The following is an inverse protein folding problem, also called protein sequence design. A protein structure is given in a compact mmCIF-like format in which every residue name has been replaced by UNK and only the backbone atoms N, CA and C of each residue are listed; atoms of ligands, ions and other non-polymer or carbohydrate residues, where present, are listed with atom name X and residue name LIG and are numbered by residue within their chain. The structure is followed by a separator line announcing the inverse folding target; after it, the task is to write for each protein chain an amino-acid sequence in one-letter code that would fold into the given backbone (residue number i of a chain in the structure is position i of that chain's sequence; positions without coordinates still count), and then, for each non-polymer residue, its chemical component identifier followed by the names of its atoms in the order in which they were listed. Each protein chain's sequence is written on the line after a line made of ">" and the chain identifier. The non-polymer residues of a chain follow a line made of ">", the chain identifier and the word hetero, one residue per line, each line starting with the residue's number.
data_IF_433480543911
#
_entry.id   IF_433480543911
#
_cell.length_a   1.000
_cell.length_b   1.000
_cell.length_c   1.000
_cell.angle_alpha   90.00
_cell.angle_beta   90.00
_cell.angle_gamma   90.00
#
_symmetry.space_group_name_H-M   'P 1'
#
loop_
_entity.id
_entity.type
_entity.pdbx_description
1 polymer ?
#
# COMPACT_ATOMS: atom_id res chain seq x y z
N UNK A 1 -31.76 20.56 9.15
CA UNK A 1 -30.82 19.75 8.85
C UNK A 1 -29.73 20.84 8.57
N UNK A 2 -28.46 20.48 9.65
CA UNK A 2 -27.47 21.03 10.27
C UNK A 2 -25.97 21.46 9.82
N UNK A 3 -25.37 22.49 9.61
CA UNK A 3 -23.96 22.53 9.42
C UNK A 3 -23.06 21.59 9.49
N UNK A 4 -23.10 20.55 9.84
CA UNK A 4 -21.83 19.50 10.04
C UNK A 4 -22.54 18.55 8.42
N UNK A 5 -23.68 18.15 7.83
CA UNK A 5 -24.55 17.68 7.14
C UNK A 5 -24.03 18.07 5.87
N UNK A 6 -24.07 19.50 5.68
CA UNK A 6 -23.76 20.47 4.70
C UNK A 6 -22.12 20.75 4.34
N UNK A 7 -21.66 20.29 5.42
CA UNK A 7 -19.73 20.67 5.69
C UNK A 7 -19.30 19.11 5.07
N UNK A 8 -20.09 18.11 4.94
CA UNK A 8 -19.67 16.52 4.50
C UNK A 8 -20.11 16.85 3.04
N UNK A 9 -21.16 16.98 2.63
CA UNK A 9 -21.79 17.44 1.43
C UNK A 9 -20.60 18.24 0.55
N UNK A 10 -20.19 18.96 1.30
CA UNK A 10 -19.19 19.99 0.05
C UNK A 10 -17.68 19.32 0.50
N UNK A 11 -17.70 18.42 1.18
CA UNK A 11 -15.87 17.47 1.63
C UNK A 11 -15.89 16.99 0.18
N UNK A 12 -14.80 17.54 -0.16
CA UNK A 12 -13.87 17.05 -1.73
C UNK A 12 -14.05 15.99 -1.58
N UNK A 13 -14.94 14.40 -2.07
CA UNK A 13 -14.38 12.72 -1.78
C UNK A 13 -12.96 12.79 -1.28
N UNK A 14 -12.32 11.97 -0.51
CA UNK A 14 -11.19 10.99 0.25
C UNK A 14 -11.46 9.79 -0.53
N UNK A 15 -10.50 8.68 -1.13
CA UNK A 15 -9.94 7.95 -1.41
C UNK A 15 -9.10 7.63 -0.83
N UNK A 16 -8.21 6.30 -0.02
CA UNK A 16 -7.80 5.78 0.78
C UNK A 16 -6.72 4.75 -0.06
N UNK A 17 -5.66 4.71 -0.27
CA UNK A 17 -4.67 4.07 -0.70
C UNK A 17 -4.28 2.78 0.62
N UNK A 18 -4.93 1.80 0.97
CA UNK A 18 -4.22 0.92 1.70
C UNK A 18 -3.11 0.42 1.20
N UNK A 19 -1.87 0.01 2.59
CA UNK A 19 -0.57 -0.45 1.70
C UNK A 19 0.05 -1.06 2.83
N UNK A 20 1.35 -1.77 3.37
CA UNK A 20 1.65 -2.04 4.77
C UNK A 20 3.38 -1.59 4.74
N UNK A 21 3.06 -1.44 6.34
CA UNK A 21 4.35 -0.80 6.89
C UNK A 21 5.92 -1.50 5.79
N UNK A 22 6.16 -2.86 5.35
CA UNK A 22 6.57 -2.89 4.62
C UNK A 22 6.90 -2.55 3.49
N UNK A 23 6.17 -2.06 2.45
CA UNK A 23 5.68 -1.28 1.00
C UNK A 23 5.67 0.50 1.52
N UNK A 24 5.88 0.94 2.60
CA UNK A 24 5.48 2.26 2.86
C UNK A 24 6.82 3.01 2.47
N UNK A 25 7.92 2.88 3.25
CA UNK A 25 8.98 2.70 3.02
C UNK A 25 9.83 2.91 1.69
N UNK A 26 9.32 2.11 0.38
CA UNK A 26 9.14 1.93 -0.71
C UNK A 26 8.12 3.27 -1.19
N UNK A 27 7.71 3.10 -0.78
CA UNK A 27 6.52 4.56 -1.38
C UNK A 27 7.00 5.77 -0.98
N UNK A 28 8.13 6.09 -0.09
CA UNK A 28 8.60 7.25 0.54
C UNK A 28 9.61 7.56 -0.38
N UNK A 29 10.56 6.40 -0.59
CA UNK A 29 11.57 6.69 -1.15
C UNK A 29 11.32 6.70 -2.67
N UNK A 30 10.57 6.57 -3.36
CA UNK A 30 10.04 6.55 -4.59
C UNK A 30 9.09 7.98 -5.10
N UNK A 31 8.47 8.39 -3.99
CA UNK A 31 8.00 8.96 -3.73
C UNK A 31 6.48 9.70 -4.23
N UNK A 32 5.82 8.09 -5.19
CA UNK A 32 4.95 7.74 -5.76
C UNK A 32 4.31 6.45 -5.45
N UNK A 33 3.08 6.32 -4.85
CA UNK A 33 2.11 4.66 -5.13
C UNK A 33 2.39 4.42 -6.91
N UNK A 34 3.02 3.24 -6.97
CA UNK A 34 3.13 2.62 -8.55
C UNK A 34 1.79 2.40 -8.73
N UNK A 35 1.65 1.87 -9.75
CA UNK A 35 1.12 0.96 -10.82
C UNK A 35 1.20 -0.50 -10.21
N UNK A 36 0.31 -1.50 -10.22
CA UNK A 36 0.86 -3.04 -9.81
C UNK A 36 1.75 -3.69 -10.12
N UNK A 37 2.49 -4.46 -10.25
CA UNK A 37 3.46 -5.37 -11.41
C UNK A 37 5.08 -4.18 -11.27
N UNK A 38 4.96 -2.83 -11.13
CA UNK A 38 5.99 -1.91 -11.54
C UNK A 38 6.60 -1.53 -9.70
N UNK A 39 6.19 -2.08 -9.03
CA UNK A 39 6.47 -2.03 -7.50
C UNK A 39 8.32 -2.58 -7.42
N UNK A 40 9.27 -2.17 -7.11
CA UNK A 40 10.15 -3.33 -6.67
C UNK A 40 9.16 -3.68 -5.19
N UNK A 41 9.98 -5.66 -5.09
CA UNK A 41 9.27 -6.28 -3.82
C UNK A 41 10.38 -6.01 -2.45
N UNK A 42 9.16 -5.72 -1.19
CA UNK A 42 9.98 -5.37 0.01
C UNK A 42 11.25 -6.02 0.11
N UNK A 43 11.83 -6.05 0.40
CA UNK A 43 13.33 -6.89 1.16
C UNK A 43 13.18 -7.00 2.81
N UNK A 44 13.63 -7.63 3.21
CA UNK A 44 13.53 -7.96 4.80
C UNK A 44 15.16 -8.07 4.90
N UNK A 45 16.19 -7.64 5.48
CA UNK A 45 17.40 -7.82 5.57
C UNK A 45 18.24 -9.84 6.37
N UNK A 46 17.15 -10.33 6.84
CA UNK A 46 17.65 -11.38 7.12
C UNK A 46 16.58 -12.13 6.54
N UNK A 47 15.56 -12.01 5.58
CA UNK A 47 14.49 -13.06 4.92
C UNK A 47 14.74 -12.79 3.72
N UNK A 48 15.28 -12.12 3.17
CA UNK A 48 15.07 -11.21 1.28
C UNK A 48 13.68 -10.71 1.17
N UNK A 49 13.33 -11.27 -0.42
CA UNK A 49 11.81 -10.64 -0.57
C UNK A 49 10.96 -10.91 -0.13
N UNK A 50 10.06 -10.48 0.60
CA UNK A 50 8.91 -10.87 1.09
C UNK A 50 8.10 -10.30 0.14
N UNK A 51 7.38 -11.61 -0.49
CA UNK A 51 5.90 -11.85 -1.44
C UNK A 51 4.44 -12.20 -0.62
N UNK A 52 3.58 -11.33 -1.19
CA UNK A 52 2.26 -12.18 -0.65
C UNK A 52 1.49 -12.49 -1.92
N UNK A 53 0.83 -13.93 -1.92
CA UNK A 53 0.16 -14.09 -2.64
C UNK A 53 -1.31 -13.14 -1.97
N UNK A 54 -1.52 -12.61 -2.66
CA UNK A 54 -2.98 -10.77 -2.97
C UNK A 54 -3.72 -12.08 -4.17
N UNK A 55 -4.26 -13.56 -3.94
CA UNK A 55 -4.97 -13.92 -4.57
C UNK A 55 -6.07 -13.19 -5.96
N UNK A 56 -6.41 -11.96 -5.26
CA UNK A 56 -7.64 -11.37 -6.17
C UNK A 56 -6.75 -10.03 -6.07
N UNK A 57 -5.61 -9.57 -6.35
CA UNK A 57 -4.55 -8.44 -6.85
C UNK A 57 -3.23 -8.98 -7.76
N UNK A 58 -3.96 -10.26 -8.89
CA UNK A 58 -2.96 -10.25 -9.77
C UNK A 58 -3.01 -9.18 -10.37
N UNK A 59 -1.50 -9.18 -10.88
CA UNK A 59 -1.11 -8.33 -12.39
C UNK A 59 -2.66 -8.74 -13.20
N UNK A 60 -3.46 -7.90 -13.61
CA UNK A 60 -4.46 -8.16 -14.17
C UNK A 60 -3.89 -8.59 -15.63
N UNK A 61 -4.35 -8.97 -16.64
CA UNK A 61 -3.88 -9.76 -17.59
C UNK A 61 -4.26 -9.06 -19.02
N UNK A 62 -5.77 -8.83 -18.67
CA UNK A 62 -7.12 -8.49 -19.70
C UNK A 62 -6.86 -7.16 -20.05
N UNK A 63 -6.31 -6.23 -18.74
CA UNK A 63 -6.35 -5.12 -18.47
C UNK A 63 -5.32 -3.82 -17.88
N UNK A 64 -4.28 -2.85 -18.05
CA UNK A 64 -3.29 -2.55 -18.11
C UNK A 64 -3.18 -2.30 -16.23
N UNK A 65 -1.74 -2.36 -15.91
CA UNK A 65 -1.81 -2.50 -14.27
C UNK A 65 -2.28 -0.59 -13.74
N UNK A 66 -2.82 -1.19 -12.22
CA UNK A 66 -4.02 -0.03 -11.41
C UNK A 66 -3.27 0.20 -10.41
N UNK A 67 -3.27 1.61 -10.12
CA UNK A 67 -3.24 1.84 -8.66
C UNK A 67 -4.60 1.84 -7.77
N UNK A 68 -4.68 1.07 -6.98
CA UNK A 68 -6.09 0.43 -6.07
C UNK A 68 -6.27 1.86 -4.75
N UNK A 69 -7.69 2.41 -5.04
CA UNK A 69 -8.29 3.39 -3.72
C UNK A 69 -9.21 2.79 -3.19
N UNK A 70 -10.07 3.13 -2.24
CA UNK A 70 -11.15 2.56 -1.78
C UNK A 70 -11.72 3.98 -1.21
N UNK A 71 -12.77 4.11 -0.99
CA UNK A 71 -13.87 5.31 0.35
C UNK A 71 -13.69 4.85 1.66
N UNK A 72 -13.16 3.39 1.55
CA UNK A 72 -13.46 2.97 3.39
C UNK A 72 -12.27 3.00 4.07
N UNK A 73 -11.99 3.83 4.76
CA UNK A 73 -10.83 3.32 5.70
C UNK A 73 -10.83 1.97 6.38
N UNK A 74 -11.65 1.46 6.80
CA UNK A 74 -11.57 -0.16 6.46
C UNK A 74 -10.57 -1.20 5.58
N UNK A 75 -9.84 -1.90 6.58
CA UNK A 75 -9.01 -2.37 4.70
C UNK A 75 -10.03 -3.73 4.62
N UNK A 76 -10.03 -3.36 3.11
CA UNK A 76 -10.56 -4.20 1.78
C UNK A 76 -9.76 -5.83 2.69
N UNK A 77 -10.80 -6.80 2.88
CA UNK A 77 -10.93 -7.87 2.89
C UNK A 77 -10.27 -8.48 1.97
N UNK A 78 -10.38 -8.25 1.22
CA UNK A 78 -9.99 -8.95 -0.39
C UNK A 78 -8.27 -8.79 -0.03
N UNK A 79 -8.04 -8.22 0.67
CA UNK A 79 -5.98 -7.61 1.34
C UNK A 79 -6.03 -8.64 2.39
N UNK A 80 -6.65 -9.02 3.14
CA UNK A 80 -6.57 -9.98 4.56
C UNK A 80 -7.27 -11.44 3.93
N UNK A 81 -8.32 -11.71 3.30
CA UNK A 81 -8.75 -13.21 2.79
C UNK A 81 -8.00 -13.92 2.23
N UNK A 82 -7.13 -15.32 2.92
CA UNK A 82 -6.60 -15.85 1.87
C UNK A 82 -5.32 -15.80 1.32
N UNK A 83 -4.09 -14.89 2.38
CA UNK A 83 -3.29 -14.24 2.09
C UNK A 83 -2.33 -15.51 2.82
N UNK A 84 -1.39 -15.99 1.80
CA UNK A 84 -0.27 -16.57 2.33
C UNK A 84 1.14 -15.46 1.95
N UNK A 85 1.76 -15.92 2.84
CA UNK A 85 3.03 -15.24 3.05
C UNK A 85 4.31 -16.23 2.45
N UNK A 86 5.20 -15.74 1.56
CA UNK A 86 6.49 -16.62 1.27
C UNK A 86 7.29 -15.93 0.86
N UNK A 87 8.83 -16.01 1.07
CA UNK A 87 9.96 -15.43 0.60
C UNK A 87 10.56 -15.82 -0.61
N UNK A 88 11.42 -15.49 -1.32
CA UNK A 88 12.10 -15.64 -2.64
C UNK A 88 13.47 -15.40 -1.94
N UNK A 89 14.30 -16.98 -2.11
CA UNK A 89 15.91 -16.96 -2.65
C UNK A 89 15.97 -16.05 -3.48
N UNK A 90 17.43 -15.45 -3.00
CA UNK A 90 17.51 -14.44 -4.50
C UNK A 90 18.70 -15.13 -5.06
N UNK A 91 19.57 -16.13 -5.06
CA UNK A 91 20.63 -16.65 -5.33
C UNK A 91 19.53 -17.83 -5.78
N UNK A 92 18.94 -18.44 -5.04
CA UNK A 92 18.82 -20.32 -5.78
C UNK A 92 17.20 -19.71 -6.24
N UNK A 93 16.11 -18.78 -6.42
CA UNK A 93 14.96 -18.56 -6.62
C UNK A 93 13.78 -19.48 -5.37
N UNK A 94 14.27 -20.06 -4.84
CA UNK A 94 13.94 -21.08 -3.87
C UNK A 94 12.25 -20.37 -3.43
N UNK A 95 10.91 -20.90 -3.68
CA UNK A 95 9.82 -20.06 -2.92
C UNK A 95 9.58 -20.81 -1.59
N UNK A 96 10.03 -20.39 -0.17
CA UNK A 96 9.42 -20.86 1.32
C UNK A 96 7.96 -20.25 1.66
N UNK A 97 7.47 -21.19 1.80
CA UNK A 97 6.17 -20.47 2.59
C UNK A 97 6.14 -20.15 3.96
N UNK A 98 5.90 -18.66 4.70
CA UNK A 98 6.39 -18.81 6.22
C UNK A 98 5.11 -19.17 6.58
N UNK A 99 4.93 -20.44 7.30
CA UNK A 99 3.47 -21.16 7.82
C UNK A 99 3.75 -20.56 9.38
N UNK A 100 2.83 -19.34 9.06
CA UNK A 100 2.49 -18.18 10.62
C UNK A 100 0.70 -18.31 10.65
N UNK A 101 0.56 -18.00 11.77
CA UNK A 101 -1.09 -17.83 11.90
C UNK A 101 -1.75 -16.46 10.73
N UNK A 102 -3.23 -17.02 11.13
CA UNK A 102 -3.76 -15.56 10.39
C UNK A 102 -3.65 -14.25 11.06
N UNK A 103 -3.28 -14.25 12.08
CA UNK A 103 -3.08 -13.14 13.00
C UNK A 103 -1.42 -12.63 13.14
N UNK A 104 -0.73 -13.76 12.79
CA UNK A 104 0.90 -13.45 12.04
C UNK A 104 0.79 -12.95 10.65
N UNK A 105 0.13 -13.54 9.79
CA UNK A 105 0.41 -13.09 8.64
C UNK A 105 -0.23 -11.60 8.81
N UNK A 106 -1.11 -11.67 9.24
CA UNK A 106 -1.93 -10.43 9.62
C UNK A 106 -1.14 -8.89 10.25
N UNK A 107 -0.48 -9.84 11.35
CA UNK A 107 0.89 -9.10 12.07
C UNK A 107 2.03 -8.69 10.80
N UNK A 108 2.53 -9.17 10.29
CA UNK A 108 3.53 -9.14 9.25
C UNK A 108 3.75 -8.50 7.87
N UNK A 109 2.11 -9.29 7.55
CA UNK A 109 1.65 -8.11 6.34
C UNK A 109 1.06 -6.97 6.22
N UNK A 110 0.68 -6.72 7.87
CA UNK A 110 -0.21 -5.80 8.57
C UNK A 110 0.11 -4.99 9.38
N UNK A 111 1.05 -3.78 9.58
CA UNK A 111 0.99 -2.61 10.00
C UNK A 111 0.19 -2.16 8.87
N UNK A 112 -0.94 -1.90 8.82
CA UNK A 112 -1.76 -1.18 7.72
C UNK A 112 -1.35 0.63 7.93
N UNK A 113 -1.31 0.91 7.16
CA UNK A 113 -1.39 2.51 6.55
C UNK A 113 -2.18 2.70 5.51
N UNK A 114 -3.61 3.62 5.63
CA UNK A 114 -4.22 3.94 4.79
C UNK A 114 -4.10 5.69 4.59
N UNK A 115 -3.43 5.90 3.21
CA UNK A 115 -3.40 7.59 2.51
C UNK A 115 -4.47 7.68 2.27
N UNK A 116 -4.72 9.01 2.38
CA UNK A 116 -6.10 9.25 2.22
C UNK A 116 -5.65 11.02 1.09
N UNK A 117 -6.34 10.79 0.27
CA UNK A 117 -5.95 11.44 -1.17
C UNK A 117 -7.47 12.15 -1.50
N UNK A 118 -7.55 13.37 -1.46
CA UNK A 118 -8.86 14.24 -2.25
C UNK A 118 -8.93 13.69 -3.77
N UNK A 119 -10.11 13.22 -4.29
CA UNK A 119 -10.39 12.99 -5.73
C UNK A 119 -10.27 13.73 -6.80
N UNK A 120 -10.27 15.15 -6.44
CA UNK A 120 -9.96 16.27 -7.14
C UNK A 120 -8.14 16.38 -7.29
N UNK A 121 -7.21 15.76 -6.62
CA UNK A 121 -6.09 15.76 -6.40
C UNK A 121 -4.89 14.97 -7.51
N UNK A 122 -5.81 13.89 -7.33
CA UNK A 122 -5.20 12.77 -7.99
C UNK A 122 -6.02 12.29 -9.15
N UNK A 123 -4.95 11.31 -9.98
CA UNK A 123 -5.83 11.05 -11.55
C UNK A 123 -6.50 9.36 -11.45
N UNK A 124 -7.74 9.64 -10.28
CA UNK A 124 -8.91 8.34 -10.12
C UNK A 124 -9.88 8.39 -10.90
N UNK A 125 -10.05 7.42 -11.38
CA UNK A 125 -11.40 7.14 -11.71
C UNK A 125 -12.35 5.87 -10.87
N UNK A 126 -13.52 5.83 -10.67
CA UNK A 126 -14.68 4.88 -9.85
C UNK A 126 -14.16 3.90 -11.17
N UNK A 127 -13.99 2.47 -9.72
CA UNK A 127 -13.61 1.12 -10.56
C UNK A 127 -14.94 0.84 -11.78
N UNK A 128 -16.32 1.30 -11.31
CA UNK A 128 -17.21 0.96 -12.28
C UNK A 128 -17.07 1.55 -13.48
N UNK A 129 -16.12 2.91 -13.84
CA UNK A 129 -16.73 3.75 -14.97
C UNK A 129 -15.79 3.61 -15.43
N UNK A 130 -14.29 2.93 -14.90
CA UNK A 130 -13.02 1.81 -15.77
C UNK A 130 -13.06 1.10 -16.79
N UNK A 131 -12.45 0.95 -17.99
CA UNK A 131 -13.10 -0.55 -19.15
C UNK A 131 -12.66 -1.59 -18.34
N UNK A 132 -11.75 -1.59 -17.36
CA UNK A 132 -11.55 -3.04 -16.90
C UNK A 132 -12.71 -3.55 -15.81
N UNK A 133 -13.97 -2.64 -15.52
CA UNK A 133 -14.56 -3.35 -14.89
C UNK A 133 -15.49 -4.31 -15.64
N UNK A 134 -15.84 -4.34 -17.18
CA UNK A 134 -16.21 -5.05 -17.31
C UNK A 134 -16.06 -5.97 -18.20
N UNK A 135 -14.64 -6.32 -18.32
CA UNK A 135 -13.87 -7.36 -18.54
C UNK A 135 -14.24 -9.02 -17.97
N UNK A 136 -14.06 -9.83 -18.66
CA UNK A 136 -14.01 -11.10 -17.81
C UNK A 136 -13.27 -11.22 -16.82
N UNK A 137 -11.93 -10.91 -16.46
CA UNK A 137 -11.09 -10.50 -15.29
C UNK A 137 -11.82 -9.62 -14.76
N UNK A 138 -11.83 -8.55 -14.81
CA UNK A 138 -12.83 -7.43 -14.29
C UNK A 138 -14.18 -8.08 -13.17
N UNK A 139 -14.93 -8.83 -13.73
CA UNK A 139 -15.97 -9.47 -13.31
C UNK A 139 -15.51 -10.42 -12.53
N UNK A 140 -14.75 -11.56 -12.55
CA UNK A 140 -14.36 -12.67 -11.66
C UNK A 140 -13.44 -12.00 -10.46
N UNK A 141 -12.74 -10.72 -10.96
CA UNK A 141 -12.55 -9.69 -9.51
C UNK A 141 -13.42 -9.48 -8.58
N UNK A 142 -14.62 -8.85 -9.54
CA UNK A 142 -15.74 -8.02 -8.72
C UNK A 142 -16.63 -9.32 -7.81
N UNK A 143 -16.77 -10.35 -8.16
CA UNK A 143 -17.52 -11.08 -7.37
C UNK A 143 -16.70 -11.83 -6.57
N UNK A 144 -15.04 -12.16 -6.94
CA UNK A 144 -14.29 -12.51 -5.54
C UNK A 144 -14.67 -11.49 -4.73
N UNK A 145 -14.19 -10.15 -4.75
CA UNK A 145 -14.29 -9.27 -3.67
C UNK A 145 -15.51 -9.01 -2.89
N UNK A 146 -17.22 -9.42 -3.83
CA UNK A 146 -18.01 -9.58 -3.18
C UNK A 146 -18.47 -10.80 -2.09
N UNK A 147 -17.78 -11.77 -2.71
CA UNK A 147 -17.78 -13.08 -2.17
C UNK A 147 -17.06 -13.35 -0.25
N UNK A 148 -16.15 -12.09 -0.13
CA UNK A 148 -15.26 -11.40 0.54
C UNK A 148 -16.19 -10.87 1.92
N UNK A 149 -16.85 -10.12 0.88
CA UNK A 149 -17.63 -9.12 1.94
C UNK A 149 -16.76 -7.72 1.37
N UNK A 150 -16.28 -6.93 0.48
CA UNK A 150 -15.77 -5.71 0.48
C UNK A 150 -16.86 -5.65 -1.04
N UNK A 151 -17.30 -4.22 -1.20
CA UNK A 151 -17.80 -3.93 -2.48
C UNK A 151 -16.71 -3.08 -3.19
N UNK A 152 -16.88 -3.63 -4.29
CA UNK A 152 -16.25 -3.10 -5.85
C UNK A 152 -16.69 -1.45 -6.00
N UNK A 153 -18.02 -0.73 -5.72
CA UNK A 153 -18.89 0.81 -6.03
C UNK A 153 -17.98 1.19 -5.49
N UNK A 154 -17.93 1.01 -4.45
CA UNK A 154 -16.46 1.88 -3.23
C UNK A 154 -14.87 1.98 -4.07
N UNK A 155 -14.61 1.28 -4.78
CA UNK A 155 -13.23 1.67 -5.24
C UNK A 155 -13.31 2.49 -6.57
N UNK A 156 -11.93 2.70 -6.18
CA UNK A 156 -11.47 3.99 -7.40
C UNK A 156 -10.19 3.51 -7.61
N UNK A 157 -9.49 3.51 -9.06
CA UNK A 157 -8.25 3.55 -9.49
C UNK A 157 -7.58 4.55 -10.50
N UNK A 158 -6.48 4.11 -10.66
CA UNK A 158 -5.22 5.28 -11.58
C UNK A 158 -4.52 4.26 -12.12
N UNK A 159 -4.78 4.24 -13.16
CA UNK A 159 -3.33 4.25 -14.33
C UNK A 159 -2.21 4.62 -14.46
N UNK A 160 -2.02 5.75 -13.42
CA UNK A 160 -0.93 6.57 -13.76
C UNK A 160 -0.37 6.22 -12.07
N UNK A 161 0.80 6.37 -11.91
CA UNK A 161 1.34 6.46 -10.33
C UNK A 161 1.50 7.77 -9.71
N UNK A 162 0.72 7.69 -8.18
CA UNK A 162 0.13 8.68 -8.01
C UNK A 162 1.18 9.18 -6.94
N UNK A 163 1.69 10.94 -7.27
CA UNK A 163 2.10 11.63 -6.14
C UNK A 163 1.86 11.44 -4.58
N UNK A 164 2.94 10.63 -3.78
CA UNK A 164 2.75 10.87 -2.13
C UNK A 164 2.06 12.14 -1.47
N UNK A 165 3.10 13.12 -2.18
CA UNK A 165 3.18 14.49 -2.20
C UNK A 165 1.49 15.05 -1.87
N UNK A 166 0.56 14.89 -2.33
CA UNK A 166 -1.09 15.05 -2.69
C UNK A 166 -1.41 14.47 -1.29
N UNK A 167 -0.72 13.56 -0.71
CA UNK A 167 -1.52 12.88 1.20
C UNK A 167 -2.00 14.07 1.68
N UNK A 168 -3.05 13.93 1.89
CA UNK A 168 -4.15 14.60 2.53
C UNK A 168 -4.72 14.31 4.02
N UNK A 169 -4.53 12.72 4.23
CA UNK A 169 -4.51 11.89 5.57
C UNK A 169 -3.72 11.18 5.35
N UNK A 170 -3.26 10.64 6.45
CA UNK A 170 -2.73 9.36 7.20
C UNK A 170 -2.92 8.48 8.17
N UNK A 171 -3.48 7.24 8.11
CA UNK A 171 -3.60 6.81 9.12
C UNK A 171 -3.17 5.44 9.64
N UNK A 172 -2.78 5.02 10.49
CA UNK A 172 -1.83 3.84 10.85
C UNK A 172 -2.61 3.22 12.08
N UNK A 173 -2.02 1.47 11.95
CA UNK A 173 -2.27 0.80 12.66
C UNK A 173 -1.38 0.89 14.20
N UNK A 174 -1.64 1.58 15.37
CA UNK A 174 -0.61 1.38 16.58
C UNK A 174 -0.30 0.02 17.15
N UNK A 175 -1.04 -0.42 16.66
CA UNK A 175 -0.87 -2.22 17.68
C UNK A 175 -1.14 -3.40 15.93
N UNK A 176 -0.25 -4.11 16.28
CA UNK A 176 -0.32 -5.32 15.38
C UNK A 176 -1.21 -6.30 15.41
N UNK A 177 -1.29 -6.29 16.55
CA UNK A 177 -2.57 -7.35 16.99
C UNK A 177 -3.92 -6.87 17.72
N UNK A 178 -4.10 -5.63 17.28
CA UNK A 178 -5.46 -5.05 17.23
C UNK A 178 -5.27 -3.72 16.10
N UNK A 179 -5.51 -4.00 14.83
CA UNK A 179 -5.08 -3.00 13.64
C UNK A 179 -6.27 -2.39 13.66
N UNK A 180 -6.58 -1.21 14.53
CA UNK A 180 -7.46 -0.55 14.59
C UNK A 180 -6.73 0.90 13.85
N UNK A 181 -6.89 1.75 12.67
CA UNK A 181 -6.43 2.67 11.95
C UNK A 181 -6.22 4.28 13.10
N UNK A 182 -5.53 4.78 13.41
CA UNK A 182 -5.82 6.11 13.52
C UNK A 182 -5.17 7.17 13.00
N UNK A 183 -5.82 8.38 12.67
CA UNK A 183 -5.66 9.48 12.41
C UNK A 183 -3.94 9.92 12.92
N UNK A 184 -3.10 10.44 12.05
CA UNK A 184 -1.97 11.13 12.60
C UNK A 184 -1.47 12.12 11.28
N UNK A 185 -2.27 13.42 11.74
CA UNK A 185 -1.46 14.33 11.19
C UNK A 185 -0.31 15.03 10.96
N UNK A 186 0.29 14.81 12.03
CA UNK A 186 1.59 15.45 12.39
C UNK A 186 2.60 14.41 11.71
N UNK A 187 2.32 13.12 11.34
CA UNK A 187 3.25 12.28 9.74
C UNK A 187 2.86 12.71 8.93
N UNK A 188 2.33 13.43 8.40
CA UNK A 188 1.98 14.22 6.64
C UNK A 188 3.02 15.22 6.93
N UNK A 189 3.76 15.72 7.65
CA UNK A 189 4.85 16.75 7.43
C UNK A 189 6.11 16.03 7.60
N UNK A 190 6.42 14.69 8.02
CA UNK A 190 7.49 14.06 7.61
C UNK A 190 7.24 13.36 6.78
N UNK A 191 6.47 12.63 5.94
CA UNK A 191 6.08 12.36 5.03
C UNK A 191 6.73 13.14 3.90
N UNK A 192 5.85 14.35 4.17
CA UNK A 192 6.57 15.62 2.75
C UNK A 192 7.77 15.27 3.01
N UNK A 193 8.52 15.56 4.05
CA UNK A 193 10.41 15.98 4.23
C UNK A 193 10.67 14.48 3.89
N UNK A 194 10.77 13.35 4.05
CA UNK A 194 11.25 12.15 3.75
C UNK A 194 10.48 12.10 2.09
N UNK A 195 10.03 12.35 1.49
CA UNK A 195 9.87 12.27 0.17
C UNK A 195 10.58 13.36 -0.39
N UNK A 196 10.82 14.41 -0.10
CA UNK A 196 11.27 15.55 -0.82
C UNK A 196 12.70 15.16 -0.96
N UNK A 197 13.41 14.97 0.47
CA UNK A 197 15.12 13.86 0.81
C UNK A 197 14.84 12.84 0.10
N UNK A 198 14.49 12.08 -0.14
CA UNK A 198 14.52 10.97 -1.30
C UNK A 198 14.13 11.62 -3.13
N UNK A 199 13.71 12.59 -3.36
CA UNK A 199 13.77 13.49 -4.18
C UNK A 199 15.25 13.78 -4.46
N UNK A 200 15.26 14.92 -3.87
CA UNK A 200 16.83 15.28 -4.01
C UNK A 200 18.35 15.08 -3.83
N UNK A 201 18.64 14.50 -3.05
CA UNK A 201 19.11 13.20 -2.71
C UNK A 201 19.59 12.37 -3.10
N UNK A 202 20.29 11.80 -4.29
CA UNK A 202 20.38 10.63 -4.98
C UNK A 202 20.92 9.50 -3.73
N UNK A 203 20.62 8.52 -4.08
CA UNK A 203 21.10 7.31 -2.83
C UNK A 203 20.17 7.64 -1.55
N UNK A 204 19.94 8.71 -1.04
CA UNK A 204 19.12 8.32 0.02
C UNK A 204 17.84 7.19 0.73
N UNK A 205 18.14 6.81 1.43
CA UNK A 205 17.63 5.21 2.04
C UNK A 205 16.60 5.55 3.05
N UNK A 206 15.58 5.37 3.10
CA UNK A 206 14.57 5.31 4.59
C UNK A 206 14.70 3.72 4.99
N UNK A 207 15.22 4.16 6.13
CA UNK A 207 14.74 2.87 6.62
C UNK A 207 13.42 2.09 6.81
N UNK A 208 13.32 1.11 6.36
CA UNK A 208 12.29 0.60 7.28
C UNK A 208 11.76 0.79 8.45
N UNK A 209 10.73 1.07 9.04
CA UNK A 209 10.54 2.12 10.67
C UNK A 209 10.23 0.65 11.40
N UNK A 210 10.33 -0.79 11.45
CA UNK A 210 10.23 -1.72 11.82
C UNK A 210 11.62 -1.98 12.61
N UNK A 211 12.86 -1.49 11.88
CA UNK A 211 14.33 -2.22 12.10
C UNK A 211 15.10 -1.30 12.84
N UNK A 212 16.12 -2.19 14.09
CA UNK A 212 17.14 -1.68 14.56
C UNK A 212 17.75 -0.54 13.62
N UNK A 213 18.43 0.14 14.44
CA UNK A 213 19.50 1.37 13.14
C UNK A 213 20.84 0.41 12.68
N UNK A 214 20.92 -0.43 13.32
CA UNK A 214 22.07 -1.51 13.09
C UNK A 214 21.88 -2.19 11.79
N UNK A 215 20.34 -2.99 11.78
CA UNK A 215 20.10 -4.05 10.61
C UNK A 215 19.56 -2.70 9.60
N UNK A 216 18.97 -1.58 9.52
CA UNK A 216 18.97 -0.73 8.72
C UNK A 216 19.84 -0.44 8.14
N UNK A 217 21.43 -0.07 8.95
CA UNK A 217 22.54 -0.17 8.05
C UNK A 217 23.24 -1.20 7.40
N UNK A 218 22.64 -2.21 7.64
CA UNK A 218 22.89 -3.68 7.09
C UNK A 218 22.21 -3.44 5.58
N UNK A 219 20.61 -3.35 5.79
CA UNK A 219 19.85 -3.58 4.93
C UNK A 219 20.37 -2.03 3.85
N UNK A 220 20.81 -1.08 4.30
CA UNK A 220 21.35 -0.19 2.85
C UNK A 220 23.02 -0.51 2.28
N UNK A 221 23.22 -1.28 2.96
CA UNK A 221 24.52 -1.61 2.62
C UNK A 221 24.40 -3.03 1.51
N UNK A 222 23.29 -3.84 2.05
CA UNK A 222 23.07 -5.03 0.97
C UNK A 222 22.46 -4.43 -0.14
N UNK A 223 21.70 -3.34 -0.28
CA UNK A 223 21.12 -2.92 -1.41
C UNK A 223 22.19 -1.52 -2.35
N UNK A 224 23.21 -1.69 -1.85
CA UNK A 224 24.02 -0.39 -2.32
C UNK A 224 23.97 0.57 -2.34
N UNK A 225 23.22 1.51 -1.38
CA UNK A 225 23.03 2.86 -0.77
C UNK A 225 24.42 3.35 0.17
N UNK A 226 24.84 3.97 -0.21
CA UNK A 226 26.04 5.01 0.56
C UNK A 226 25.08 5.43 2.57
N UNK A 227 26.11 4.96 3.13
CA UNK A 227 25.87 4.77 4.74
C UNK A 227 26.63 5.86 5.10
N UNK A 228 26.11 6.63 5.66
CA UNK A 228 27.17 7.85 6.51
C UNK A 228 26.52 7.53 7.43
N UNK A 229 28.48 7.45 8.63
CA UNK A 229 28.87 7.16 9.35
C UNK A 229 28.59 8.06 10.36
#
# INVERSE_FOLDING_TARGET
>A
MGEAKRRRERAVPTVYHHTSLLRTNLIWMSGVIEVEGKSKGAIHPKLGEIKTDSITRRAMNDFPALAWFTTKLDIPRTLTAGASMFTVDKTTGERKEIKTTSDHVNAMALNRIALGFPVADIPVVRWTNHQGFATNEGRELNESARSVGDDPDDWYVSDAAVDVLRVSEFWYAKSILNPKLERSDAYISDIRRMVTMCKQTPGCFIPPSWLKPEEAQQLARQLGFPISP
#
